data_IF_801292511433
#
_entry.id   IF_801292511433
#
_cell.length_a   1.000
_cell.length_b   1.000
_cell.length_c   1.000
_cell.angle_alpha   90.00
_cell.angle_beta   90.00
_cell.angle_gamma   90.00
#
_symmetry.space_group_name_H-M   'P 1'
#
loop_
_entity.id
_entity.type
_entity.pdbx_description
1 polymer ?
#
# COMPACT_ATOMS: atom_id res chain seq x y z
N UNK A 1 -10.78 -17.91 10.22
CA UNK A 1 -10.58 -18.58 8.95
C UNK A 1 -10.01 -18.25 7.45
N UNK A 2 -8.67 -18.55 7.30
CA UNK A 2 -8.07 -17.89 5.89
C UNK A 2 -8.28 -18.35 4.86
N UNK A 3 -8.21 -17.95 3.85
CA UNK A 3 -8.45 -18.94 2.64
C UNK A 3 -7.19 -19.78 1.73
N UNK A 4 -6.09 -18.50 2.17
CA UNK A 4 -5.02 -19.33 2.03
C UNK A 4 -4.28 -20.06 2.37
N UNK A 5 -2.86 -20.80 2.71
CA UNK A 5 -2.16 -21.29 3.22
C UNK A 5 -1.52 -20.71 4.48
N UNK A 6 -0.88 -19.36 4.03
CA UNK A 6 -0.26 -18.38 5.38
C UNK A 6 -1.50 -17.59 6.00
N UNK A 7 -1.60 -17.68 7.39
CA UNK A 7 -2.27 -16.67 7.81
C UNK A 7 -1.84 -15.29 8.37
N UNK A 8 -0.21 -15.47 8.53
CA UNK A 8 0.37 -14.09 8.92
C UNK A 8 1.94 -14.04 7.98
N UNK A 9 2.20 -12.77 7.85
CA UNK A 9 3.34 -13.04 6.82
C UNK A 9 3.87 -11.68 6.31
N UNK A 10 5.23 -11.04 6.04
CA UNK A 10 5.58 -10.15 5.86
C UNK A 10 5.08 -9.32 4.01
N UNK A 11 3.45 -9.12 4.31
CA UNK A 11 3.17 -8.81 2.82
C UNK A 11 4.27 -7.62 2.55
N UNK A 12 4.86 -6.32 3.09
CA UNK A 12 5.74 -6.06 2.94
C UNK A 12 7.39 -6.41 2.08
N UNK A 13 7.10 -7.81 2.81
CA UNK A 13 8.84 -7.84 2.57
C UNK A 13 8.84 -8.57 1.03
N UNK A 14 7.62 -9.42 0.47
CA UNK A 14 7.84 -10.20 -0.75
C UNK A 14 8.75 -9.23 -1.95
N UNK A 15 8.45 -8.42 -2.25
CA UNK A 15 9.63 -7.80 -2.75
C UNK A 15 11.05 -8.14 -2.69
N UNK A 16 11.43 -7.39 -1.97
CA UNK A 16 12.99 -7.51 -1.24
C UNK A 16 12.84 -9.38 -1.25
N UNK A 17 12.66 -10.31 -0.90
CA UNK A 17 12.90 -11.90 -1.53
C UNK A 17 12.86 -11.54 -2.70
N UNK A 18 12.51 -10.82 -4.11
CA UNK A 18 12.66 -11.28 -4.97
C UNK A 18 13.93 -11.13 -5.28
N UNK A 19 14.81 -9.80 -4.95
CA UNK A 19 16.16 -9.42 -4.94
C UNK A 19 17.30 -10.63 -3.95
N UNK A 20 16.80 -11.22 -3.17
CA UNK A 20 17.62 -11.60 -1.97
C UNK A 20 18.07 -10.94 -0.86
N UNK A 21 17.56 -9.89 -0.68
CA UNK A 21 17.49 -8.94 0.52
C UNK A 21 17.44 -9.89 1.65
N UNK A 22 16.31 -10.37 1.44
CA UNK A 22 15.43 -11.18 2.74
C UNK A 22 15.82 -12.35 2.13
N UNK A 23 16.83 -13.72 2.61
CA UNK A 23 17.81 -14.51 2.15
C UNK A 23 16.49 -15.61 1.67
N UNK A 24 15.97 -15.73 3.06
CA UNK A 24 15.20 -17.03 3.38
C UNK A 24 13.78 -17.08 3.28
N UNK A 25 12.96 -17.73 2.59
CA UNK A 25 11.38 -17.48 2.84
C UNK A 25 10.68 -17.66 3.49
N UNK A 26 11.01 -18.33 4.82
CA UNK A 26 10.67 -18.43 5.88
C UNK A 26 10.59 -17.35 7.05
N UNK A 27 11.98 -16.28 6.84
CA UNK A 27 11.74 -15.06 7.16
C UNK A 27 10.24 -14.31 7.04
N UNK A 28 9.75 -14.58 5.73
CA UNK A 28 8.32 -14.09 5.56
C UNK A 28 7.38 -13.99 6.32
N UNK A 29 7.17 -15.48 6.92
CA UNK A 29 6.23 -16.11 7.54
C UNK A 29 6.39 -15.81 9.26
N UNK A 30 5.86 -14.26 9.44
CA UNK A 30 5.73 -14.06 10.65
C UNK A 30 4.98 -15.01 11.84
N UNK A 31 4.03 -15.83 12.04
CA UNK A 31 3.34 -16.25 12.70
C UNK A 31 2.32 -17.34 12.12
N UNK A 32 2.48 -18.79 12.83
CA UNK A 32 2.00 -19.52 12.67
C UNK A 32 0.91 -19.89 13.24
N UNK A 33 0.01 -20.64 13.13
CA UNK A 33 -1.65 -21.34 13.81
C UNK A 33 -1.37 -21.82 14.85
N UNK A 34 -0.48 -22.79 15.11
CA UNK A 34 -0.03 -22.94 16.49
C UNK A 34 0.75 -22.14 17.64
N UNK A 35 1.94 -20.89 16.83
CA UNK A 35 2.00 -20.05 17.83
C UNK A 35 1.09 -18.85 17.88
N UNK A 36 -0.35 -18.51 17.82
CA UNK A 36 -1.21 -17.82 17.69
C UNK A 36 -2.12 -18.46 18.31
N UNK A 37 -2.35 -20.04 18.37
CA UNK A 37 -2.76 -20.90 19.49
C UNK A 37 -2.27 -20.89 21.05
N UNK A 38 -0.98 -20.90 21.13
CA UNK A 38 0.14 -20.92 22.13
C UNK A 38 -0.15 -19.82 22.49
N UNK A 39 0.42 -18.58 22.28
CA UNK A 39 0.29 -17.15 22.58
C UNK A 39 -1.09 -16.34 22.85
N UNK A 40 -2.09 -16.76 22.06
CA UNK A 40 -2.96 -15.73 22.70
C UNK A 40 -4.49 -16.81 22.06
N UNK A 41 -4.36 -18.37 22.53
CA UNK A 41 -5.52 -19.15 22.26
C UNK A 41 -7.01 -19.18 21.07
N UNK A 42 -6.37 -18.24 19.94
CA UNK A 42 -6.63 -18.81 18.61
C UNK A 42 -7.13 -19.47 17.85
N UNK A 43 -8.15 -20.05 17.45
CA UNK A 43 -8.60 -21.42 16.46
C UNK A 43 -8.09 -20.48 15.05
N UNK A 44 -7.30 -20.66 14.62
CA UNK A 44 -6.79 -20.58 13.18
C UNK A 44 -6.64 -21.23 12.36
N UNK A 45 -7.45 -21.28 11.32
CA UNK A 45 -7.80 -22.02 10.29
C UNK A 45 -7.53 -21.71 9.05
N UNK A 46 -6.44 -22.07 8.37
CA UNK A 46 -5.03 -21.71 7.04
C UNK A 46 -6.63 -22.96 6.36
N UNK A 47 -6.84 -22.43 4.77
CA UNK A 47 -7.46 -23.28 3.52
C UNK A 47 -8.63 -23.20 4.00
N UNK A 48 -9.27 -22.58 4.74
CA UNK A 48 -10.56 -22.46 4.83
C UNK A 48 -11.52 -21.25 4.70
N UNK A 49 -12.06 -21.04 3.32
CA UNK A 49 -12.44 -20.42 2.67
C UNK A 49 -13.85 -19.98 3.33
N UNK A 50 -14.18 -18.95 3.38
CA UNK A 50 -15.65 -18.67 3.66
C UNK A 50 -16.49 -17.73 2.53
N UNK A 51 -17.26 -19.34 2.29
CA UNK A 51 -18.44 -18.55 0.61
C UNK A 51 -19.32 -17.81 0.96
N UNK A 52 -19.78 -17.61 2.12
CA UNK A 52 -21.18 -16.98 2.07
C UNK A 52 -21.46 -17.03 3.46
N UNK A 53 -21.94 -15.91 3.88
CA UNK A 53 -22.60 -15.54 5.40
C UNK A 53 -23.85 -14.90 4.97
N UNK A 54 -24.95 -15.47 6.03
CA UNK A 54 -26.35 -15.56 6.39
C UNK A 54 -26.27 -14.62 7.65
N UNK A 55 -26.73 -13.28 7.32
CA UNK A 55 -26.86 -12.35 8.42
C UNK A 55 -27.67 -12.69 9.58
N UNK A 56 -29.10 -13.20 8.86
CA UNK A 56 -29.79 -13.27 9.90
C UNK A 56 -30.00 -14.71 10.63
N UNK A 57 -29.56 -15.69 10.30
CA UNK A 57 -29.24 -16.91 10.99
C UNK A 57 -28.12 -17.03 11.80
N UNK A 58 -26.76 -15.65 11.99
CA UNK A 58 -25.59 -15.36 12.27
C UNK A 58 -25.08 -17.02 11.79
N UNK A 59 -24.73 -17.65 10.86
CA UNK A 59 -23.92 -18.57 9.91
C UNK A 59 -22.82 -18.30 9.00
N UNK A 60 -22.09 -18.60 8.53
CA UNK A 60 -21.13 -18.41 7.90
C UNK A 60 -21.27 -20.23 7.27
N UNK A 61 -20.82 -20.21 5.78
CA UNK A 61 -20.51 -21.38 4.94
C UNK A 61 -19.01 -21.17 4.66
N UNK A 62 -18.22 -22.41 5.09
CA UNK A 62 -16.96 -22.35 5.13
C UNK A 62 -17.01 -23.79 4.15
N UNK A 63 -15.74 -23.40 2.94
CA UNK A 63 -15.22 -24.29 2.38
C UNK A 63 -13.82 -25.07 2.78
N UNK A 64 -13.72 -26.22 2.97
CA UNK A 64 -11.95 -26.77 3.42
C UNK A 64 -12.25 -28.07 2.13
N UNK A 65 -11.24 -27.99 1.38
CA UNK A 65 -11.03 -29.02 0.44
C UNK A 65 -12.14 -29.36 -0.13
N UNK A 66 -12.79 -30.40 0.04
CA UNK A 66 -14.35 -31.03 -0.97
C UNK A 66 -15.49 -30.92 0.32
N UNK A 67 -15.33 -30.58 1.46
CA UNK A 67 -15.82 -29.84 2.55
C UNK A 67 -16.88 -28.63 2.47
N UNK A 68 -17.92 -28.66 3.13
CA UNK A 68 -18.70 -27.63 3.02
C UNK A 68 -18.87 -27.78 4.77
N UNK A 69 -18.88 -26.72 5.58
CA UNK A 69 -19.13 -27.00 6.88
C UNK A 69 -19.67 -25.79 6.92
N UNK A 70 -20.20 -25.32 8.36
CA UNK A 70 -21.27 -23.91 8.80
C UNK A 70 -21.23 -23.93 10.06
N UNK A 71 -20.27 -22.82 10.15
CA UNK A 71 -20.08 -22.06 11.43
C UNK A 71 -20.76 -21.06 12.18
N UNK A 72 -21.64 -21.54 13.49
CA UNK A 72 -22.23 -19.58 13.73
C UNK A 72 -21.27 -18.95 14.39
N UNK A 73 -21.45 -17.79 14.79
CA UNK A 73 -20.99 -16.52 15.19
C UNK A 73 -21.87 -15.79 16.13
N UNK A 74 -21.25 -15.09 17.29
CA UNK A 74 -22.02 -14.13 17.76
C UNK A 74 -21.47 -12.81 17.22
N UNK A 75 -20.41 -12.60 16.56
CA UNK A 75 -19.72 -11.49 15.93
C UNK A 75 -18.92 -11.75 15.04
N UNK A 76 -19.46 -11.09 13.92
CA UNK A 76 -18.60 -11.59 13.03
C UNK A 76 -17.24 -10.33 12.47
N UNK A 77 -16.17 -10.31 12.54
CA UNK A 77 -15.36 -9.27 11.75
C UNK A 77 -14.76 -9.58 10.18
N UNK A 78 -14.93 -9.07 9.48
CA UNK A 78 -14.64 -8.83 7.98
C UNK A 78 -13.12 -8.45 7.66
N UNK A 79 -12.53 -8.66 8.04
CA UNK A 79 -11.09 -8.23 6.85
C UNK A 79 -10.11 -8.66 5.92
N UNK A 80 -10.82 -8.88 4.77
CA UNK A 80 -10.88 -9.65 3.36
C UNK A 80 -9.56 -9.14 2.87
N UNK A 81 -9.49 -7.86 3.14
CA UNK A 81 -8.24 -6.82 2.44
C UNK A 81 -8.79 -6.14 0.86
N UNK A 82 -7.95 -6.43 0.48
CA UNK A 82 -8.08 -5.33 -1.42
C UNK A 82 -7.49 -6.24 -2.20
N UNK A 83 -7.59 -6.96 -3.52
CA UNK A 83 -6.99 -7.89 -4.04
C UNK A 83 -6.51 -6.71 -5.38
N UNK A 84 -5.84 -7.07 -6.01
CA UNK A 84 -5.05 -6.43 -7.45
C UNK A 84 -6.20 -6.13 -8.41
N UNK A 85 -5.84 -4.97 -9.17
CA UNK A 85 -6.98 -4.43 -9.80
C UNK A 85 -6.10 -4.89 -11.14
N UNK A 86 -7.13 -5.93 -11.90
CA UNK A 86 -6.65 -6.69 -13.17
C UNK A 86 -7.54 -5.39 -14.39
N UNK A 87 -7.38 -4.37 -15.06
CA UNK A 87 -7.53 -3.48 -16.22
C UNK A 87 -7.89 -4.48 -16.83
N UNK A 88 -8.98 -4.30 -17.89
CA UNK A 88 -9.77 -5.21 -18.73
C UNK A 88 -8.49 -5.02 -20.34
N UNK A 89 -7.33 -5.15 -20.31
CA UNK A 89 -6.40 -4.97 -21.09
C UNK A 89 -6.43 -6.14 -22.29
N UNK A 90 -6.59 -5.94 -23.86
CA UNK A 90 -6.70 -7.12 -25.03
C UNK A 90 -5.27 -8.04 -24.62
N UNK A 91 -5.90 -9.22 -24.58
CA UNK A 91 -4.62 -10.61 -25.00
C UNK A 91 -4.20 -10.71 -23.16
N UNK A 92 -4.53 -10.24 -21.70
CA UNK A 92 -3.85 -10.51 -20.93
C UNK A 92 -3.99 -11.48 -20.00
N UNK A 93 -5.74 -11.61 -20.51
CA UNK A 93 -6.26 -13.54 -20.30
C UNK A 93 -5.43 -14.38 -20.48
N UNK A 94 -4.62 -14.10 -22.13
CA UNK A 94 -3.55 -15.13 -22.15
C UNK A 94 -2.54 -15.39 -22.54
N UNK A 95 -2.01 -14.29 -21.82
CA UNK A 95 -0.39 -14.16 -21.31
C UNK A 95 0.01 -14.62 -20.23
N UNK A 96 1.16 -15.23 -20.60
CA UNK A 96 1.35 -16.25 -19.42
C UNK A 96 2.21 -16.46 -18.61
N UNK A 97 3.07 -15.25 -18.67
CA UNK A 97 3.86 -14.11 -18.29
C UNK A 97 4.03 -12.75 -17.48
N UNK A 98 2.68 -12.79 -16.66
CA UNK A 98 2.44 -11.85 -16.12
C UNK A 98 1.65 -12.20 -14.65
N UNK A 99 2.06 -11.26 -13.89
CA UNK A 99 2.19 -11.36 -12.11
C UNK A 99 1.33 -10.30 -11.92
N UNK A 100 0.61 -10.60 -10.41
CA UNK A 100 0.34 -9.40 -9.38
C UNK A 100 0.94 -9.91 -8.19
N UNK A 101 1.48 -9.20 -7.56
CA UNK A 101 2.19 -9.44 -6.37
C UNK A 101 1.49 -9.18 -4.58
N UNK A 102 0.49 -9.86 -4.17
CA UNK A 102 -0.15 -9.62 -3.31
C UNK A 102 -0.02 -10.32 -2.15
N UNK A 103 0.51 -11.70 -2.32
CA UNK A 103 0.59 -13.28 -1.33
C UNK A 103 1.77 -13.91 -1.54
N UNK A 104 2.19 -14.75 -0.60
CA UNK A 104 3.65 -15.68 -0.71
C UNK A 104 2.91 -16.43 -2.03
N UNK A 105 1.69 -17.48 -1.97
CA UNK A 105 1.48 -18.00 -3.30
C UNK A 105 2.03 -17.48 -4.77
N UNK A 106 1.46 -15.82 -4.77
CA UNK A 106 2.08 -14.96 -5.35
C UNK A 106 3.61 -15.11 -6.38
N UNK A 107 4.10 -14.89 -5.16
CA UNK A 107 5.41 -14.38 -4.75
C UNK A 107 6.39 -15.66 -5.25
N UNK A 108 5.55 -17.05 -4.82
CA UNK A 108 6.40 -18.12 -5.19
C UNK A 108 6.42 -18.45 -6.80
N UNK A 109 5.11 -17.89 -7.45
CA UNK A 109 4.74 -17.82 -9.00
C UNK A 109 5.97 -16.96 -9.92
N UNK A 110 5.96 -16.21 -8.98
CA UNK A 110 7.22 -15.13 -9.96
C UNK A 110 8.51 -15.38 -9.51
N UNK A 111 8.82 -16.20 -8.68
CA UNK A 111 9.88 -16.77 -8.37
C UNK A 111 10.22 -17.74 -9.09
N UNK A 112 9.05 -18.82 -9.74
CA UNK A 112 9.31 -19.85 -10.26
C UNK A 112 9.66 -19.25 -11.67
N UNK A 113 8.81 -18.42 -12.39
CA UNK A 113 9.03 -17.20 -13.98
C UNK A 113 10.44 -17.24 -14.00
N UNK A 114 11.20 -16.74 -12.58
CA UNK A 114 12.48 -16.24 -12.90
C UNK A 114 13.43 -17.24 -12.94
N UNK A 115 13.95 -17.57 -14.32
CA UNK A 115 15.07 -18.79 -14.69
C UNK A 115 15.95 -17.96 -15.24
N UNK A 116 17.24 -18.84 -15.24
CA UNK A 116 18.29 -17.95 -16.02
C UNK A 116 18.06 -17.09 -17.37
N UNK A 117 17.14 -17.71 -17.93
CA UNK A 117 16.50 -17.23 -19.53
C UNK A 117 16.00 -15.73 -19.42
N UNK A 118 15.04 -15.42 -18.69
CA UNK A 118 14.60 -14.04 -18.20
C UNK A 118 14.98 -13.08 -18.27
N UNK A 119 15.21 -12.21 -18.44
CA UNK A 119 16.66 -11.05 -19.01
C UNK A 119 15.55 -9.64 -18.93
N UNK A 120 14.03 -9.78 -19.40
CA UNK A 120 13.55 -8.13 -19.61
C UNK A 120 12.08 -8.28 -18.39
N UNK A 121 12.39 -7.61 -17.86
CA UNK A 121 11.28 -7.36 -16.79
C UNK A 121 10.37 -6.24 -17.60
N UNK A 122 9.02 -5.81 -17.15
CA UNK A 122 8.41 -5.17 -17.02
C UNK A 122 7.01 -4.78 -16.15
N UNK A 123 7.46 -3.62 -15.45
CA UNK A 123 6.31 -3.13 -14.38
C UNK A 123 5.38 -2.33 -14.70
N UNK A 124 4.17 -2.79 -14.52
CA UNK A 124 3.13 -1.36 -15.20
C UNK A 124 2.63 -0.82 -13.69
N UNK A 125 2.76 0.12 -13.95
CA UNK A 125 2.04 0.82 -12.77
C UNK A 125 3.36 1.47 -11.93
N UNK A 126 3.58 2.50 -11.72
CA UNK A 126 4.48 3.23 -10.68
C UNK A 126 3.92 3.68 -9.15
N UNK A 127 3.41 3.28 -8.82
CA UNK A 127 2.67 2.72 -7.21
C UNK A 127 3.91 2.39 -6.41
N UNK A 128 3.46 2.34 -4.99
CA UNK A 128 4.73 1.67 -3.97
C UNK A 128 5.31 0.18 -4.41
N UNK A 129 4.07 -0.35 -4.52
CA UNK A 129 4.61 -2.24 -5.14
C UNK A 129 5.40 -2.03 -6.70
N UNK A 130 4.84 -1.17 -7.67
CA UNK A 130 5.55 -1.00 -8.74
C UNK A 130 6.77 -0.41 -8.67
N UNK A 131 7.23 0.13 -7.77
CA UNK A 131 8.82 0.35 -7.54
C UNK A 131 9.69 -0.64 -6.50
N UNK A 132 9.01 -0.88 -5.55
CA UNK A 132 9.66 -2.04 -4.85
C UNK A 132 10.16 -3.00 -6.01
N UNK A 133 9.03 -3.65 -6.95
CA UNK A 133 9.15 -4.27 -7.98
C UNK A 133 10.34 -4.29 -8.60
N UNK A 134 9.90 -2.67 -9.78
CA UNK A 134 11.15 -2.30 -10.12
C UNK A 134 12.66 -2.49 -9.66
N UNK A 135 12.40 -1.97 -8.58
CA UNK A 135 14.24 -1.72 -7.50
C UNK A 135 14.61 -3.64 -7.97
N UNK A 136 13.77 -4.21 -7.01
CA UNK A 136 14.24 -5.78 -6.99
C UNK A 136 14.44 -6.46 -7.76
N UNK A 137 13.40 -6.28 -8.83
CA UNK A 137 13.84 -7.33 -10.38
C UNK A 137 15.42 -6.53 -11.07
N UNK A 138 15.38 -5.23 -10.97
CA UNK A 138 16.65 -5.00 -11.53
C UNK A 138 18.06 -5.12 -10.42
N UNK A 139 17.61 -5.27 -9.11
CA UNK A 139 19.00 -5.92 -8.27
C UNK A 139 19.33 -7.63 -8.45
N UNK A 140 17.99 -8.28 -9.12
CA UNK A 140 18.28 -9.18 -9.45
C UNK A 140 18.96 -9.47 -10.45
N UNK A 141 19.16 -8.64 -11.58
CA UNK A 141 20.15 -8.32 -12.66
C UNK A 141 19.11 -8.76 -13.79
N UNK A 142 17.88 -7.95 -14.03
CA UNK A 142 16.96 -8.07 -15.13
C UNK A 142 17.39 -6.56 -15.84
N UNK A 143 16.73 -6.24 -16.81
CA UNK A 143 16.66 -4.92 -17.75
C UNK A 143 15.19 -4.61 -17.32
N UNK A 144 14.77 -3.65 -16.62
CA UNK A 144 13.92 -3.26 -16.18
C UNK A 144 13.04 -1.95 -16.73
N UNK A 145 12.23 -2.20 -17.62
CA UNK A 145 11.02 -1.31 -17.99
C UNK A 145 9.85 -0.80 -17.10
N UNK A 146 9.88 0.53 -16.55
CA UNK A 146 8.35 0.98 -15.27
C UNK A 146 7.93 1.40 -15.90
N UNK A 147 6.63 1.11 -16.90
CA UNK A 147 5.42 1.87 -17.08
C UNK A 147 4.08 2.56 -16.39
N UNK A 148 4.40 3.63 -16.20
CA UNK A 148 3.00 4.44 -15.64
C UNK A 148 2.78 5.65 -16.93
N UNK A 149 1.02 5.33 -16.42
CA UNK A 149 -0.49 6.21 -17.01
C UNK A 149 -0.28 7.96 -16.53
N UNK A 150 0.20 7.74 -15.34
CA UNK A 150 0.27 9.54 -14.72
C UNK A 150 1.50 9.82 -15.60
N UNK A 151 1.78 11.01 -15.24
CA UNK A 151 2.50 12.14 -15.66
C UNK A 151 4.24 11.29 -14.97
N UNK A 152 3.73 11.11 -13.92
CA UNK A 152 5.15 11.35 -13.30
C UNK A 152 4.93 10.02 -12.00
N UNK A 153 5.92 8.93 -11.75
CA UNK A 153 5.96 7.87 -10.85
C UNK A 153 5.83 8.45 -9.74
N UNK A 154 4.94 7.17 -8.59
CA UNK A 154 4.79 7.45 -7.27
C UNK A 154 4.11 8.92 -7.10
N UNK A 155 2.14 8.41 -7.54
CA UNK A 155 1.72 9.43 -7.80
C UNK A 155 0.72 10.43 -6.77
N UNK A 156 1.35 9.92 -5.18
CA UNK A 156 0.97 10.39 -4.16
C UNK A 156 2.08 11.72 -3.84
N UNK A 157 2.76 11.74 -4.00
CA UNK A 157 4.03 12.71 -4.16
C UNK A 157 3.45 13.94 -5.49
N UNK A 158 3.74 15.31 -5.54
CA UNK A 158 3.52 15.81 -6.51
C UNK A 158 4.71 15.90 -7.38
N UNK A 159 4.77 16.36 -8.79
CA UNK A 159 5.66 16.12 -10.02
C UNK A 159 7.00 16.05 -9.54
N UNK A 160 7.37 17.41 -9.00
CA UNK A 160 8.74 18.07 -8.63
C UNK A 160 9.33 17.41 -7.90
N UNK A 161 8.21 16.65 -6.44
CA UNK A 161 9.02 16.10 -5.63
C UNK A 161 9.35 14.24 -6.50
N UNK A 162 8.64 13.91 -7.08
CA UNK A 162 8.09 12.86 -7.88
C UNK A 162 9.44 12.60 -8.77
N UNK A 163 10.19 13.78 -9.36
CA UNK A 163 11.24 13.66 -10.31
C UNK A 163 12.47 13.34 -9.81
N UNK A 164 12.74 13.43 -8.79
CA UNK A 164 14.07 13.12 -7.81
C UNK A 164 13.66 11.16 -7.53
N UNK A 165 12.62 10.65 -7.14
CA UNK A 165 12.56 9.43 -7.56
C UNK A 165 12.71 8.48 -8.92
N UNK A 166 12.30 9.35 -10.10
CA UNK A 166 12.21 8.96 -11.65
C UNK A 166 13.54 9.16 -11.73
N UNK A 167 14.99 10.40 -11.30
CA UNK A 167 16.18 10.47 -11.72
C UNK A 167 17.24 9.32 -10.76
N UNK A 168 16.66 8.60 -9.60
CA UNK A 168 17.03 7.86 -8.65
C UNK A 168 16.75 6.11 -9.69
N UNK A 169 15.70 6.25 -10.02
CA UNK A 169 15.75 4.65 -10.96
C UNK A 169 16.31 5.12 -11.92
N UNK A 170 16.18 5.90 -12.94
CA UNK A 170 17.20 5.90 -14.46
C UNK A 170 18.60 6.25 -13.64
N UNK A 171 18.81 6.24 -12.97
CA UNK A 171 20.67 6.21 -12.31
C UNK A 171 20.67 4.92 -12.31
N UNK A 172 20.01 4.00 -11.77
CA UNK A 172 19.71 2.65 -11.35
C UNK A 172 19.61 1.66 -12.62
N UNK A 173 19.54 2.41 -13.82
CA UNK A 173 19.15 1.67 -14.94
C UNK A 173 17.69 1.05 -15.49
N UNK A 174 17.14 1.48 -14.80
CA UNK A 174 15.48 1.18 -14.64
C UNK A 174 14.87 2.16 -15.76
N UNK A 175 14.47 1.93 -16.89
CA UNK A 175 13.87 2.29 -17.80
C UNK A 175 12.19 3.10 -17.39
N UNK A 176 12.48 4.73 -17.39
CA UNK A 176 10.50 4.93 -16.65
C UNK A 176 10.25 5.75 -17.89
N UNK A 177 8.73 4.94 -17.98
CA UNK A 177 7.92 5.89 -19.32
C UNK A 177 6.63 5.92 -18.37
N UNK A 178 6.48 7.28 -18.41
CA UNK A 178 5.10 8.15 -17.98
C UNK A 178 4.20 8.23 -19.10
N UNK A 179 3.03 8.89 -18.63
CA UNK A 179 1.82 8.87 -19.63
C UNK A 179 1.95 8.44 -20.63
N UNK A 180 1.74 7.34 -20.36
CA UNK A 180 1.87 5.69 -21.25
C UNK A 180 0.76 4.89 -20.42
N UNK A 181 0.10 3.90 -20.95
CA UNK A 181 -0.99 2.92 -20.91
C UNK A 181 -0.43 1.35 -21.44
N UNK A 182 -0.49 0.77 -21.03
CA UNK A 182 -0.46 -0.63 -21.43
C UNK A 182 -2.00 -1.05 -22.32
N UNK A 183 -2.23 -1.31 -23.39
CA UNK A 183 -3.01 -1.56 -24.18
C UNK A 183 -3.18 -2.71 -24.71
N UNK A 184 -2.20 -3.39 -25.08
CA UNK A 184 -2.64 -4.99 -25.13
C UNK A 184 -1.40 -5.78 -24.65
N UNK A 185 -1.65 -6.96 -25.01
CA UNK A 185 -1.09 -7.94 -24.88
C UNK A 185 -0.54 -9.22 -25.60
N UNK A 186 0.62 -9.40 -26.50
CA UNK A 186 0.74 -10.40 -27.63
C UNK A 186 1.92 -11.24 -27.42
N UNK A 187 1.93 -12.11 -28.25
CA UNK A 187 2.30 -13.00 -28.19
C UNK A 187 2.40 -14.18 -26.72
N UNK A 188 1.25 -14.09 -26.09
CA UNK A 188 0.93 -14.98 -25.23
C UNK A 188 1.69 -14.20 -23.72
N UNK A 189 1.79 -12.78 -23.75
CA UNK A 189 2.25 -11.17 -22.89
C UNK A 189 4.16 -11.07 -23.47
N UNK A 190 4.73 -11.81 -24.18
CA UNK A 190 5.81 -11.22 -24.50
C UNK A 190 6.26 -10.53 -25.18
N UNK A 191 5.41 -9.73 -26.01
CA UNK A 191 5.09 -8.22 -26.65
C UNK A 191 4.09 -7.67 -25.53
N UNK A 192 4.71 -6.51 -25.32
CA UNK A 192 3.24 -5.49 -24.58
C UNK A 192 3.11 -4.11 -25.57
N UNK A 193 2.24 -3.78 -25.62
CA UNK A 193 1.94 -2.37 -26.86
C UNK A 193 1.51 -1.06 -25.69
N UNK A 194 1.81 -0.49 -26.07
CA UNK A 194 1.60 0.67 -25.25
C UNK A 194 0.40 1.78 -26.04
N UNK A 195 -0.06 2.65 -25.54
CA UNK A 195 -1.41 3.68 -25.98
C UNK A 195 -0.56 4.12 -27.38
N UNK A 196 1.00 4.70 -27.19
CA UNK A 196 1.38 5.60 -28.49
C UNK A 196 1.98 4.65 -29.61
N UNK A 197 1.79 3.40 -29.51
CA UNK A 197 2.03 2.04 -30.42
C UNK A 197 3.62 1.76 -30.13
N UNK A 198 4.29 2.17 -29.25
CA UNK A 198 5.05 1.49 -28.79
C UNK A 198 4.90 0.12 -28.23
N UNK A 199 6.49 -0.85 -28.78
CA UNK A 199 6.20 -2.20 -28.12
C UNK A 199 7.12 -2.52 -26.99
N UNK A 200 7.03 -3.11 -26.21
CA UNK A 200 7.91 -3.54 -25.40
C UNK A 200 7.86 -5.09 -25.00
N UNK A 201 9.27 -5.77 -25.45
CA UNK A 201 9.65 -7.21 -25.03
C UNK A 201 9.61 -7.45 -23.89
N UNK A 202 9.07 -8.34 -23.26
CA UNK A 202 9.23 -9.00 -22.12
C UNK A 202 8.88 -10.57 -21.23
N UNK A 203 10.37 -10.60 -20.80
CA UNK A 203 9.95 -12.12 -20.62
C UNK A 203 9.30 -12.20 -19.02
N UNK A 204 8.88 -11.11 -18.37
CA UNK A 204 8.18 -11.48 -17.40
C UNK A 204 7.84 -9.89 -16.61
N UNK A 205 6.22 -9.63 -16.47
CA UNK A 205 5.64 -8.71 -16.43
C UNK A 205 5.03 -8.29 -15.28
N UNK A 206 5.31 -7.40 -13.87
CA UNK A 206 4.65 -6.83 -12.81
C UNK A 206 2.97 -6.59 -13.36
N UNK A 207 2.16 -6.55 -12.93
CA UNK A 207 0.98 -5.97 -13.19
C UNK A 207 0.74 -5.45 -11.50
N UNK A 208 0.98 -3.85 -11.36
CA UNK A 208 0.71 -3.30 -10.02
C UNK A 208 0.23 -1.93 -9.83
N UNK A 209 -0.93 -2.12 -10.84
CA UNK A 209 -1.63 -0.73 -11.56
C UNK A 209 -3.09 -0.43 -10.49
N UNK A 210 -2.62 -0.86 -9.30
CA UNK A 210 -3.68 -0.82 -7.99
C UNK A 210 -4.56 -2.02 -7.39
N UNK A 211 -5.25 -1.36 -6.48
CA UNK A 211 -6.28 -2.25 -5.97
C UNK A 211 -7.65 -2.01 -5.15
N UNK A 212 -7.81 -2.95 -5.33
CA UNK A 212 -9.80 -2.69 -4.91
C UNK A 212 -9.92 -3.19 -3.98
N UNK A 213 -11.14 -3.09 -3.18
CA UNK A 213 -11.64 -3.99 -1.97
C UNK A 213 -12.15 -5.08 -2.36
N UNK A 214 -11.60 -6.17 -1.40
CA UNK A 214 -12.44 -7.76 -1.52
C UNK A 214 -13.80 -7.55 -0.62
N UNK A 215 -14.69 -7.33 -1.10
CA UNK A 215 -15.91 -6.97 -0.84
C UNK A 215 -17.43 -8.53 -1.32
N UNK A 216 -16.90 -9.07 -1.92
CA UNK A 216 -17.77 -10.02 -2.75
C UNK A 216 -18.46 -10.86 -1.36
N UNK A 217 -18.28 -11.37 -0.30
CA UNK A 217 -18.76 -11.72 0.67
C UNK A 217 -19.51 -10.93 1.16
N UNK A 218 -19.21 -9.61 1.48
CA UNK A 218 -20.10 -7.98 2.01
C UNK A 218 -21.34 -8.06 1.26
N UNK A 219 -20.86 -7.95 0.23
CA UNK A 219 -21.85 -7.68 -0.69
C UNK A 219 -22.99 -8.30 -0.87
N UNK A 220 -23.04 -9.48 -0.99
CA UNK A 220 -23.54 -10.75 -1.27
C UNK A 220 -24.17 -11.13 0.33
N UNK A 221 -23.83 -10.75 1.29
CA UNK A 221 -24.18 -10.46 2.88
C UNK A 221 -25.39 -9.51 3.06
N UNK A 222 -25.49 -8.61 2.22
CA UNK A 222 -25.99 -7.19 1.97
C UNK A 222 -25.74 -6.08 2.92
N UNK A 223 -24.16 -6.23 2.87
CA UNK A 223 -22.93 -5.31 3.94
C UNK A 223 -23.03 -3.74 3.16
N UNK A 224 -23.23 -2.96 3.22
CA UNK A 224 -23.91 -1.85 2.66
C UNK A 224 -21.40 -0.77 1.95
N UNK A 225 -21.88 -1.00 0.89
CA UNK A 225 -20.68 -0.52 0.02
C UNK A 225 -21.07 0.78 -0.43
N UNK A 226 -19.57 1.69 0.04
CA UNK A 226 -19.27 3.05 -0.53
C UNK A 226 -18.27 3.27 -1.56
N UNK A 227 -17.70 4.15 -1.16
CA UNK A 227 -16.30 4.46 -2.44
C UNK A 227 -15.41 3.49 -2.66
N UNK A 228 -15.76 3.26 -4.28
CA UNK A 228 -15.27 2.14 -5.20
C UNK A 228 -15.17 0.71 -5.01
N UNK A 229 -16.83 0.45 -3.91
CA UNK A 229 -16.46 -0.69 -3.39
C UNK A 229 -16.29 -0.72 -2.02
N UNK A 230 -15.64 0.13 -1.31
CA UNK A 230 -14.89 -0.14 -0.01
C UNK A 230 -16.17 -0.51 0.69
N UNK A 231 -15.55 -1.28 2.12
CA UNK A 231 -17.12 -1.84 3.43
C UNK A 231 -18.05 -0.30 3.82
N UNK A 232 -18.84 0.32 3.82
CA UNK A 232 -19.02 1.37 4.84
C UNK A 232 -19.23 0.33 6.34
N UNK A 233 -18.55 1.36 7.33
CA UNK A 233 -18.34 1.19 8.77
C UNK A 233 -18.62 2.62 9.19
N UNK A 234 -19.54 2.17 10.58
CA UNK A 234 -19.42 3.60 11.55
C UNK A 234 -18.41 3.23 11.59
N UNK A 235 -18.23 4.57 13.41
CA UNK A 235 -17.08 5.22 13.89
C UNK A 235 -16.73 4.10 15.05
N UNK A 236 -17.43 2.56 15.14
CA UNK A 236 -17.07 1.73 15.70
C UNK A 236 -17.02 0.54 15.37
N UNK A 237 -16.43 0.91 13.81
CA UNK A 237 -16.19 -0.35 13.15
C UNK A 237 -17.40 -1.35 12.54
N UNK A 238 -18.66 -1.03 13.12
CA UNK A 238 -19.65 -1.82 12.82
C UNK A 238 -20.37 -1.63 11.32
N UNK A 239 -21.08 -2.57 10.65
CA UNK A 239 -21.56 -2.43 8.87
C UNK A 239 -23.49 -1.96 9.51
N UNK A 240 -23.72 -1.73 8.28
CA UNK A 240 -25.12 -1.83 8.87
C UNK A 240 -25.79 -3.25 8.89
N UNK A 241 -25.37 -4.69 9.15
CA UNK A 241 -25.50 -6.01 9.13
C UNK A 241 -25.42 -5.81 10.50
N UNK A 242 -26.31 -6.05 11.72
CA UNK A 242 -25.96 -5.80 13.11
C UNK A 242 -25.03 -7.55 12.93
N UNK A 243 -23.88 -7.49 14.31
CA UNK A 243 -23.16 -8.25 14.83
C UNK A 243 -21.94 -8.68 13.55
N UNK A 244 -22.25 -7.36 12.45
CA UNK A 244 -20.87 -7.89 11.55
C UNK A 244 -19.70 -6.54 11.46
N UNK A 245 -18.49 -6.86 11.50
CA UNK A 245 -17.86 -5.58 12.02
C UNK A 245 -16.71 -5.68 10.71
N UNK A 246 -16.04 -4.58 10.28
CA UNK A 246 -15.50 -4.58 8.68
C UNK A 246 -13.53 -3.81 9.05
N UNK A 247 -12.90 -3.95 8.64
CA UNK A 247 -11.29 -3.14 9.15
C UNK A 247 -10.58 -3.44 8.17
N UNK A 248 -9.62 -3.08 7.81
CA UNK A 248 -8.19 -2.84 6.84
C UNK A 248 -8.39 -2.40 5.54
N UNK A 249 -8.01 -2.59 4.32
CA UNK A 249 -8.04 -2.09 3.29
C UNK A 249 -9.24 -2.37 2.57
N UNK A 250 -10.39 -3.10 3.23
CA UNK A 250 -11.36 -3.39 2.64
C UNK A 250 -13.00 -2.32 2.64
N UNK A 251 -12.37 -1.71 3.81
CA UNK A 251 -12.98 -0.47 4.32
C UNK A 251 -13.02 0.79 3.30
N UNK A 252 -13.96 1.72 3.61
CA UNK A 252 -14.11 3.09 3.14
C UNK A 252 -13.70 4.01 4.90
N UNK A 253 -12.79 4.73 4.67
CA UNK A 253 -12.46 5.56 6.02
C UNK A 253 -12.53 7.07 6.16
N UNK A 254 -12.48 7.32 6.36
CA UNK A 254 -12.03 8.81 6.53
C UNK A 254 -10.87 9.67 6.48
N UNK A 255 -10.92 10.23 5.39
CA UNK A 255 -9.34 11.05 5.60
C UNK A 255 -9.78 12.36 6.27
N UNK A 256 -8.33 12.55 7.24
CA UNK A 256 -9.13 13.27 8.60
C UNK A 256 -8.68 14.64 7.94
N UNK A 257 -8.08 15.20 6.88
CA UNK A 257 -8.09 16.70 7.09
C UNK A 257 -9.12 17.34 5.90
N UNK A 258 -10.05 16.20 5.18
CA UNK A 258 -10.99 16.89 4.27
C UNK A 258 -12.46 16.55 5.01
N UNK A 259 -12.07 15.14 5.57
CA UNK A 259 -13.29 14.12 6.31
C UNK A 259 -14.45 13.65 4.98
N UNK A 260 -13.91 13.66 3.97
CA UNK A 260 -14.44 13.04 2.94
C UNK A 260 -13.97 11.05 3.05
N UNK A 261 -14.68 10.64 2.22
CA UNK A 261 -14.16 9.64 2.41
C UNK A 261 -13.02 8.84 1.35
N UNK A 262 -12.32 8.29 1.75
CA UNK A 262 -11.14 7.59 0.87
C UNK A 262 -10.66 6.02 1.48
N UNK A 263 -10.06 5.61 0.45
CA UNK A 263 -9.50 4.09 0.42
C UNK A 263 -8.21 4.18 1.01
N UNK A 264 -7.75 3.97 1.91
CA UNK A 264 -5.99 4.29 2.46
C UNK A 264 -5.82 2.26 3.20
N UNK A 265 -4.93 2.20 1.95
CA UNK A 265 -4.65 0.60 2.39
C UNK A 265 -3.15 0.63 2.72
N UNK A 266 -2.97 1.17 3.97
CA UNK A 266 -1.75 1.28 4.66
C UNK A 266 -1.73 0.23 5.63
N UNK A 267 -0.92 -0.26 6.02
CA UNK A 267 0.09 -1.31 7.58
C UNK A 267 -0.66 -0.56 8.62
N UNK A 268 -0.09 0.83 9.10
CA UNK A 268 -0.47 1.91 9.75
C UNK A 268 -1.70 1.71 10.58
N UNK A 269 -2.69 2.17 9.94
CA UNK A 269 -4.42 2.14 9.88
C UNK A 269 -4.76 0.68 9.80
N UNK A 270 -4.60 0.33 9.10
CA UNK A 270 -5.02 -1.64 9.47
C UNK A 270 -4.38 -2.25 10.77
N UNK A 271 -3.14 -2.17 11.13
CA UNK A 271 -3.03 -2.60 12.44
C UNK A 271 -3.71 -2.24 13.68
N UNK A 272 -3.90 -0.52 13.25
CA UNK A 272 -5.36 0.45 14.58
C UNK A 272 -6.10 -0.20 14.69
N UNK A 273 -7.01 -0.47 13.58
CA UNK A 273 -8.40 -0.86 13.08
C UNK A 273 -8.73 -2.28 14.01
N UNK A 274 -7.61 -3.36 13.53
CA UNK A 274 -7.70 -5.04 13.91
C UNK A 274 -7.82 -4.61 15.59
N UNK A 275 -6.94 -4.01 16.83
CA UNK A 275 -6.84 -3.46 17.75
C UNK A 275 -7.98 -2.89 18.56
N UNK A 276 -8.28 -2.42 17.76
CA UNK A 276 -9.79 -1.08 18.28
C UNK A 276 -11.35 -1.48 18.00
N UNK A 277 -11.25 -2.88 16.62
CA UNK A 277 -12.72 -3.66 16.46
C UNK A 277 -12.72 -4.56 17.53
N UNK A 278 -11.46 -4.94 18.51
CA UNK A 278 -11.65 -5.64 19.41
C UNK A 278 -11.63 -5.16 20.49
N UNK A 279 -11.44 -4.24 20.82
CA UNK A 279 -11.50 -3.60 21.95
C UNK A 279 -13.13 -2.83 22.02
N UNK A 280 -13.70 -2.82 21.06
CA UNK A 280 -15.12 -2.52 20.71
C UNK A 280 -15.93 -3.77 21.24
N UNK A 281 -16.01 -4.29 20.35
CA UNK A 281 -16.45 -6.17 20.61
C UNK A 281 -16.45 -6.14 22.35
N UNK A 282 -14.82 -6.04 22.58
CA UNK A 282 -15.22 -6.34 24.47
C UNK A 282 -15.92 -5.44 25.29
N UNK A 283 -16.52 -4.32 24.99
CA UNK A 283 -17.36 -3.60 25.42
C UNK A 283 -16.46 -2.03 25.72
N UNK A 284 -15.55 -2.04 25.38
CA UNK A 284 -14.09 -0.42 25.05
C UNK A 284 -14.69 0.14 24.29
N UNK A 285 -14.40 1.09 24.75
CA UNK A 285 -15.10 2.78 23.48
C UNK A 285 -13.75 3.01 23.26
N UNK A 286 -13.87 2.43 21.63
CA UNK A 286 -12.87 3.20 20.72
C UNK A 286 -14.01 4.04 19.69
N UNK A 287 -13.37 4.23 19.05
CA UNK A 287 -13.45 4.82 17.53
C UNK A 287 -12.41 5.18 16.36
N UNK A 288 -13.55 4.99 15.09
CA UNK A 288 -12.24 4.95 13.82
C UNK A 288 -12.45 6.72 13.72
N UNK A 289 -11.02 7.08 13.44
CA UNK A 289 -10.95 8.66 13.68
C UNK A 289 -10.41 9.23 12.15
N UNK A 290 -10.50 7.78 11.22
CA UNK A 290 -10.02 7.82 9.74
C UNK A 290 -8.29 7.88 10.30
N UNK A 291 -7.90 8.13 8.39
CA UNK A 291 -6.61 8.44 8.45
C UNK A 291 -5.61 9.88 7.70
N UNK A 292 -4.50 10.26 7.91
CA UNK A 292 -3.99 11.01 7.18
C UNK A 292 -3.49 10.56 6.22
N UNK A 293 -2.99 9.22 6.28
CA UNK A 293 -2.63 8.51 4.74
C UNK A 293 -0.58 8.77 4.88
N UNK A 294 -0.21 8.26 5.46
CA UNK A 294 1.34 8.52 6.13
C UNK A 294 1.54 7.35 5.18
N UNK A 295 2.95 7.17 4.48
CA UNK A 295 3.60 6.53 3.60
C UNK A 295 4.85 6.60 3.40
N UNK A 296 5.91 5.69 3.23
CA UNK A 296 6.96 5.54 2.70
C UNK A 296 7.48 4.31 1.97
N UNK A 297 8.34 4.44 1.28
CA UNK A 297 8.95 4.13 0.19
C UNK A 297 10.72 4.12 -0.21
N UNK A 298 11.44 2.93 0.01
CA UNK A 298 13.32 2.69 -0.58
C UNK A 298 12.82 2.94 -1.81
N UNK A 299 13.57 3.55 -2.24
CA UNK A 299 13.64 2.98 -4.24
C UNK A 299 15.20 3.59 -4.89
N UNK A 300 16.17 2.20 -4.77
CA UNK A 300 17.56 2.04 -4.34
C UNK A 300 18.39 2.62 -3.07
N UNK A 301 19.18 3.80 -3.05
CA UNK A 301 19.74 4.56 -2.28
C UNK A 301 18.82 5.40 -1.54
N UNK A 302 17.36 6.11 -2.31
CA UNK A 302 16.83 6.95 -1.82
C UNK A 302 15.91 6.97 -1.22
N UNK A 303 14.75 7.23 -0.34
CA UNK A 303 13.80 7.23 0.50
C UNK A 303 13.03 8.14 0.04
N UNK A 304 11.57 8.16 -0.05
CA UNK A 304 10.09 8.53 -0.66
C UNK A 304 9.29 8.54 0.51
N UNK A 305 8.75 9.39 1.15
CA UNK A 305 7.84 9.78 1.96
C UNK A 305 6.50 10.92 1.88
N UNK A 306 5.29 10.40 2.48
CA UNK A 306 4.21 11.11 2.19
C UNK A 306 3.10 11.43 3.51
N UNK A 307 3.01 12.72 3.78
CA UNK A 307 2.13 12.15 5.07
C UNK A 307 0.56 13.28 4.83
N UNK A 308 -0.77 13.40 4.72
CA UNK A 308 -1.40 13.76 4.42
C UNK A 308 -1.77 13.72 2.80
N UNK A 309 -2.03 15.31 2.60
CA UNK A 309 -2.69 15.74 0.81
C UNK A 309 -0.91 16.59 0.48
N UNK A 310 -0.79 16.20 -0.85
CA UNK A 310 -0.25 16.49 -1.95
C UNK A 310 -0.99 17.69 -2.25
N UNK A 311 -0.08 18.88 -2.83
CA UNK A 311 -0.48 19.79 -3.28
C UNK A 311 -2.27 19.82 -4.39
N UNK A 312 -1.77 19.50 -5.32
CA UNK A 312 -2.62 18.65 -6.16
C UNK A 312 -3.94 18.18 -5.37
N UNK A 313 -3.83 17.48 -4.22
CA UNK A 313 -4.57 16.84 -3.45
C UNK A 313 -6.07 18.05 -2.96
N UNK A 314 -4.90 18.93 -1.94
CA UNK A 314 -5.72 20.07 -1.43
C UNK A 314 -6.36 20.84 -2.10
N UNK A 315 -5.82 21.22 -3.60
CA UNK A 315 -6.29 21.96 -4.21
C UNK A 315 -7.63 21.58 -4.85
N UNK A 316 -7.70 19.80 -5.25
CA UNK A 316 -8.72 19.56 -5.58
C UNK A 316 -9.81 19.30 -4.99
N UNK A 317 -9.57 19.38 -3.35
CA UNK A 317 -10.44 19.41 -1.96
C UNK A 317 -10.72 20.34 -2.23
N UNK A 318 -10.64 21.63 -3.08
CA UNK A 318 -10.45 23.03 -2.38
C UNK A 318 -10.06 23.80 -1.33
N UNK A 319 -9.17 23.41 -0.99
CA UNK A 319 -8.47 24.17 0.12
C UNK A 319 -7.92 25.15 -0.37
N UNK A 320 -8.03 26.35 0.41
CA UNK A 320 -6.75 27.35 0.30
C UNK A 320 -5.10 26.68 0.82
N UNK A 321 -4.33 26.81 -0.04
CA UNK A 321 -3.10 26.03 -0.30
C UNK A 321 -1.89 26.94 -0.30
N UNK A 322 -0.93 26.85 0.42
CA UNK A 322 0.24 27.56 0.12
C UNK A 322 1.16 26.42 -0.10
N UNK A 323 2.68 26.20 -0.29
CA UNK A 323 3.93 25.72 -0.44
C UNK A 323 4.98 25.96 0.08
N UNK A 324 5.76 25.40 0.83
CA UNK A 324 7.19 25.54 0.55
C UNK A 324 8.32 24.18 0.41
N UNK A 325 9.39 24.86 -0.07
CA UNK A 325 9.92 23.59 -0.39
C UNK A 325 11.68 24.18 0.31
N UNK A 326 11.86 23.20 1.06
CA UNK A 326 13.40 23.06 2.11
C UNK A 326 14.30 22.19 1.61
N UNK A 327 15.30 22.54 1.09
CA UNK A 327 16.77 22.30 0.77
C UNK A 327 17.99 21.78 1.76
N UNK A 328 17.98 21.07 2.50
CA UNK A 328 18.92 20.76 3.78
C UNK A 328 19.56 19.52 3.26
N UNK A 329 20.38 19.02 4.92
CA UNK A 329 21.05 17.79 5.39
C UNK A 329 20.39 17.26 5.85
N UNK A 330 20.40 15.91 6.09
CA UNK A 330 19.93 15.03 6.80
C UNK A 330 20.39 14.92 8.22
N UNK A 331 21.66 15.44 8.08
CA UNK A 331 22.36 16.10 9.62
C UNK A 331 23.48 17.55 8.92
N UNK A 332 24.05 17.56 10.11
CA UNK A 332 24.82 18.92 10.37
C UNK A 332 26.38 18.80 9.36
N UNK A 333 26.12 19.46 7.83
CA UNK A 333 27.05 19.35 6.58
C UNK A 333 28.33 19.16 6.83
N UNK A 334 29.33 19.72 7.77
CA UNK A 334 30.28 19.77 8.82
C UNK A 334 30.60 18.07 8.91
N UNK A 335 29.76 17.58 9.46
CA UNK A 335 29.72 16.10 9.80
C UNK A 335 29.87 14.92 8.75
N UNK A 336 31.02 13.84 8.45
CA UNK A 336 30.83 13.32 7.58
C UNK A 336 29.76 12.34 7.17
N UNK A 337 29.72 11.92 6.19
CA UNK A 337 28.37 11.44 5.04
C UNK A 337 27.15 12.26 5.52
N UNK A 338 26.88 13.31 5.30
CA UNK A 338 25.54 14.15 5.46
C UNK A 338 25.29 14.13 4.04
N UNK A 339 24.15 13.94 3.74
CA UNK A 339 23.34 13.46 2.20
C UNK A 339 21.73 14.58 1.94
N UNK A 340 21.55 14.98 0.95
CA UNK A 340 21.11 15.74 0.94
C UNK A 340 19.30 15.27 0.73
N UNK A 341 18.34 16.33 1.32
CA UNK A 341 17.22 15.84 2.21
C UNK A 341 16.06 17.41 1.43
N UNK A 342 15.39 16.74 0.51
CA UNK A 342 14.08 17.80 0.19
C UNK A 342 13.12 17.33 0.61
N UNK A 343 11.90 18.65 1.68
CA UNK A 343 11.06 18.80 2.04
C UNK A 343 10.40 19.33 1.48
N UNK A 344 8.75 19.40 0.73
CA UNK A 344 7.57 20.33 0.74
C UNK A 344 6.56 19.79 1.62
N UNK A 345 6.17 21.43 1.96
CA UNK A 345 4.91 21.65 3.13
C UNK A 345 3.90 22.17 2.20
N UNK A 346 2.97 21.11 2.56
CA UNK A 346 1.32 21.91 2.28
C UNK A 346 0.23 22.29 3.08
N UNK A 347 -0.25 23.64 3.48
CA UNK A 347 -0.45 24.30 4.17
C UNK A 347 -1.19 25.84 3.75
N UNK A 348 -2.28 25.73 4.85
CA UNK A 348 -3.39 27.45 4.83
C UNK A 348 -2.17 28.47 5.17
N UNK A 349 -2.22 29.60 4.04
CA UNK A 349 -1.31 30.69 4.05
C UNK A 349 -1.47 31.64 5.39
N UNK A 350 -2.72 31.31 5.82
CA UNK A 350 -3.73 32.57 6.58
C UNK A 350 -3.03 31.67 8.18
N UNK A 351 -4.25 30.73 8.26
CA UNK A 351 -4.30 30.34 9.67
C UNK A 351 -2.61 29.43 9.90
N UNK A 352 -2.06 28.44 8.80
CA UNK A 352 -1.16 28.02 8.83
C UNK A 352 -1.14 26.39 9.49
N UNK A 353 -2.46 25.89 9.23
CA UNK A 353 -2.81 24.67 9.32
C UNK A 353 -2.24 23.72 7.94
N UNK A 354 -1.76 22.60 8.58
CA UNK A 354 -0.76 21.96 7.73
C UNK A 354 -1.88 20.49 7.35
N UNK A 355 -1.62 21.18 5.79
CA UNK A 355 -2.59 19.76 4.95
C UNK A 355 -1.72 18.37 4.81
N UNK A 356 -0.28 18.73 4.65
CA UNK A 356 0.49 17.61 3.91
C UNK A 356 2.04 18.08 3.57
N UNK A 357 2.43 17.09 4.17
CA UNK A 357 4.23 16.75 3.65
C UNK A 357 4.94 16.21 2.76
N UNK A 358 5.95 16.49 1.93
CA UNK A 358 6.79 15.31 1.32
C UNK A 358 7.83 15.11 1.62
N UNK A 359 8.60 14.26 1.61
CA UNK A 359 10.46 14.09 1.87
C UNK A 359 11.34 12.97 0.76
N UNK A 360 12.00 13.61 0.67
CA UNK A 360 13.03 13.02 -0.44
C UNK A 360 14.43 13.05 -0.01
N UNK A 361 15.42 11.70 0.30
CA UNK A 361 16.43 11.72 0.50
C UNK A 361 17.07 10.60 1.04
N UNK A 362 18.20 10.51 1.51
CA UNK A 362 18.86 9.09 1.62
C UNK A 362 18.71 8.76 2.96
N UNK A 363 18.64 9.63 3.66
CA UNK A 363 18.41 9.54 5.07
C UNK A 363 18.33 10.23 5.96
N UNK A 364 16.81 9.93 6.98
CA UNK A 364 16.20 10.71 7.86
C UNK A 364 14.93 11.52 7.43
N UNK A 365 14.61 11.08 5.90
CA UNK A 365 13.09 11.69 5.84
C UNK A 365 11.75 11.14 6.43
N UNK A 366 11.81 9.70 7.27
CA UNK A 366 10.81 8.71 7.92
C UNK A 366 11.21 9.97 9.34
N UNK A 367 12.34 10.30 10.25
CA UNK A 367 12.54 11.22 10.91
C UNK A 367 11.36 12.45 10.79
N UNK A 368 11.38 12.78 9.66
CA UNK A 368 10.96 14.50 9.50
C UNK A 368 9.39 14.02 9.04
N UNK A 369 9.14 12.75 8.46
CA UNK A 369 7.67 12.72 8.47
C UNK A 369 6.85 12.37 9.16
N UNK A 370 7.35 11.15 10.18
CA UNK A 370 6.42 11.30 11.31
C UNK A 370 6.88 12.33 12.10
N UNK A 371 7.94 13.36 12.34
CA UNK A 371 7.03 14.68 12.94
C UNK A 371 5.99 15.28 12.30
N UNK A 372 6.25 15.56 11.20
CA UNK A 372 5.01 16.14 10.42
C UNK A 372 4.04 15.62 10.46
N UNK A 373 3.43 14.15 10.26
CA UNK A 373 2.31 13.09 10.86
C UNK A 373 1.86 13.74 12.35
N UNK A 374 3.04 13.96 12.91
CA UNK A 374 2.47 13.99 14.58
C UNK A 374 2.03 15.23 14.46
N UNK A 375 2.49 16.20 14.20
CA UNK A 375 2.04 17.86 14.20
C UNK A 375 0.93 17.81 13.52
N UNK A 376 0.35 17.47 12.48
CA UNK A 376 -0.95 17.19 11.63
C UNK A 376 -1.85 16.65 12.47
N UNK A 377 -1.73 15.54 12.92
CA UNK A 377 -2.50 15.11 14.33
C UNK A 377 -2.84 15.47 15.48
N UNK A 378 -1.91 16.48 16.05
CA UNK A 378 -1.88 17.03 17.12
C UNK A 378 -2.31 18.89 16.97
N UNK A 379 -3.24 18.98 15.73
CA UNK A 379 -3.33 20.43 15.04
C UNK A 379 -2.27 21.10 15.20
N UNK A 380 -1.18 20.83 15.11
CA UNK A 380 -0.37 22.05 15.38
C UNK A 380 -0.52 22.98 13.99
N UNK A 381 0.20 23.73 14.02
CA UNK A 381 0.50 25.08 12.46
C UNK A 381 2.00 25.09 12.38
N UNK A 382 1.84 25.32 10.75
CA UNK A 382 3.18 25.81 10.40
C UNK A 382 4.36 26.99 11.58
N UNK A 383 3.35 27.66 12.23
CA UNK A 383 3.58 28.52 13.31
C UNK A 383 4.19 28.17 15.03
N UNK A 384 3.84 26.78 14.66
CA UNK A 384 4.46 26.39 16.12
C UNK A 384 5.45 25.03 15.61
N UNK A 385 5.73 25.25 14.22
CA UNK A 385 6.94 24.09 14.20
C UNK A 385 8.61 24.99 15.03
N UNK A 386 8.64 25.73 14.48
CA UNK A 386 10.20 26.64 14.87
C UNK A 386 10.10 26.35 16.99
N UNK A 387 8.96 26.60 17.35
CA UNK A 387 9.19 25.77 18.91
C UNK A 387 9.13 25.03 19.05
N UNK A 388 9.12 23.67 18.00
CA UNK A 388 9.35 22.42 18.50
C UNK A 388 10.81 22.26 18.85
N UNK A 389 11.14 21.43 20.44
CA UNK A 389 12.55 20.99 20.61
C UNK A 389 12.98 19.31 20.08
N UNK A 390 14.00 19.64 19.26
CA UNK A 390 14.27 18.46 18.59
C UNK A 390 15.63 17.79 19.06
N UNK A 391 15.97 16.52 19.26
CA UNK A 391 17.27 15.99 19.69
C UNK A 391 18.16 16.34 18.69
N UNK A 392 18.91 16.94 18.85
CA UNK A 392 20.62 17.50 17.86
C UNK A 392 21.76 16.81 18.48
N UNK A 393 22.70 16.32 17.87
CA UNK A 393 23.64 16.17 17.93
C UNK A 393 24.44 15.98 16.22
N UNK A 394 25.54 16.62 15.95
CA UNK A 394 26.36 16.61 15.20
C UNK A 394 25.70 15.33 13.79
N UNK A 395 25.80 13.90 13.95
CA UNK A 395 25.71 12.83 13.40
C UNK A 395 24.24 12.52 12.91
N UNK A 396 23.38 13.16 13.90
CA UNK A 396 21.40 13.14 13.72
C UNK A 396 21.22 14.02 13.19
#
# INVERSE_FOLDING_TARGET
>A
MEKGPFVSFANCGLPYYVSGEIAEREQLLVQTPEALKARFNLDVRPHHEVVAIDPIEKVITVKHETEILTEHYDKLILSPGAKPFVPPITGLAEAKNVFSLRNVPDLDQIMTALTPETKRAVVIGAGFIGLEMAENLQKRGLEVTLVEKAPHVLPPLDEEMAAFVKAELSKNNVQVITGQSAVAFEEEGQVIRLEDGQTLASDLTILSVGVQPENTLAVEAGVATGLRGGIVVDEHYQTNQPDIYAVGDAIVVKQQITQEDALISLASPTNRQGRQVADVIAGLERKNQGSIGTAIVRVFDLTAASTGLSERAAKAAGLTTAVVHISGKDHAGYYPGATDLQLKLVFHPTTGEIYGAQGIGAKGVDKRIDILATAIKGQLTIFDLPELEFTYAPPF
#
